data_IF_768612086656
#
_entry.id   IF_768612086656
#
_cell.length_a   1.000
_cell.length_b   1.000
_cell.length_c   1.000
_cell.angle_alpha   90.00
_cell.angle_beta   90.00
_cell.angle_gamma   90.00
#
_symmetry.space_group_name_H-M   'P 1'
#
loop_
_entity.id
_entity.type
_entity.pdbx_description
1 polymer ?
#
# COMPACT_ATOMS: atom_id res chain seq x y z
N UNK A 1 -16.79 -0.22 -11.74
CA UNK A 1 -15.32 -0.16 -11.71
C UNK A 1 -14.87 0.41 -10.32
N UNK A 2 -15.70 1.28 -10.34
CA UNK A 2 -15.16 1.97 -8.54
C UNK A 2 -15.00 1.51 -7.28
N UNK A 3 -15.91 0.38 -6.76
CA UNK A 3 -15.67 -0.56 -5.85
C UNK A 3 -14.56 -1.28 -5.77
N UNK A 4 -13.96 -1.71 -7.16
CA UNK A 4 -12.70 -2.83 -7.82
C UNK A 4 -11.64 -2.15 -7.43
N UNK A 5 -11.80 -0.37 -7.78
CA UNK A 5 -10.42 0.20 -7.39
C UNK A 5 -10.19 0.44 -6.33
N UNK A 6 -11.13 0.34 -5.03
CA UNK A 6 -11.42 0.96 -3.85
C UNK A 6 -10.74 -0.43 -2.87
N UNK A 7 -11.04 -1.56 -3.05
CA UNK A 7 -11.14 -2.79 -2.93
C UNK A 7 -9.26 -2.85 -3.20
N UNK A 8 -9.13 -2.87 -3.94
CA UNK A 8 -7.44 -2.53 -4.79
C UNK A 8 -6.73 -1.92 -3.97
N UNK A 9 -7.30 -0.89 -3.72
CA UNK A 9 -6.24 0.30 -2.88
C UNK A 9 -6.37 0.09 -1.68
N UNK A 10 -7.40 -0.57 -0.77
CA UNK A 10 -7.85 -0.89 0.38
C UNK A 10 -6.52 -2.64 0.74
N UNK A 11 -6.57 -3.09 0.06
CA UNK A 11 -5.47 -4.08 -0.23
C UNK A 11 -4.43 -3.74 -0.02
N UNK A 12 -3.62 -3.13 -0.77
CA UNK A 12 -2.37 -2.43 -1.13
C UNK A 12 -1.79 -1.97 -0.39
N UNK A 13 -2.65 -0.87 0.60
CA UNK A 13 -2.31 -0.21 1.44
C UNK A 13 -2.27 -1.60 3.00
N UNK A 14 -3.07 -2.38 2.91
CA UNK A 14 -3.58 -2.87 4.53
C UNK A 14 -1.88 -4.25 4.10
N UNK A 15 -1.58 -4.77 3.03
CA UNK A 15 -0.28 -4.90 2.79
C UNK A 15 0.98 -4.89 2.69
N UNK A 16 0.63 -3.36 2.54
CA UNK A 16 1.95 -2.33 2.53
C UNK A 16 2.14 -1.90 4.25
N UNK A 17 1.14 -1.89 4.99
CA UNK A 17 1.67 -1.76 6.33
C UNK A 17 2.02 -3.21 6.91
N UNK A 18 1.25 -4.21 6.80
CA UNK A 18 1.61 -5.30 6.94
C UNK A 18 3.12 -5.58 7.33
N UNK A 19 3.45 -5.41 5.68
CA UNK A 19 5.02 -5.88 5.67
C UNK A 19 5.95 -4.93 6.50
N UNK A 20 5.27 -3.75 6.35
CA UNK A 20 6.00 -3.06 6.63
C UNK A 20 6.40 -3.28 8.46
N UNK A 21 5.41 -3.27 9.06
CA UNK A 21 5.22 -4.18 10.50
C UNK A 21 6.31 -5.62 10.51
N UNK A 22 6.11 -6.27 10.32
CA UNK A 22 6.67 -7.60 9.83
C UNK A 22 8.26 -7.28 9.25
N UNK A 23 8.37 -6.50 8.40
CA UNK A 23 10.14 -6.26 8.22
C UNK A 23 10.38 -5.90 9.34
N UNK A 24 9.95 -4.46 9.95
CA UNK A 24 10.21 -3.63 11.25
C UNK A 24 10.30 -4.39 12.12
N UNK A 25 9.87 -5.25 12.69
CA UNK A 25 9.62 -6.53 13.94
C UNK A 25 11.07 -7.70 13.69
N UNK A 26 11.07 -7.84 12.41
CA UNK A 26 12.29 -9.05 12.30
C UNK A 26 13.21 -8.73 11.91
N UNK A 27 13.59 -7.65 11.29
CA UNK A 27 14.99 -7.33 10.93
C UNK A 27 14.99 -5.89 11.69
N UNK A 28 14.42 -5.01 12.43
CA UNK A 28 14.79 -3.74 12.71
C UNK A 28 14.97 -3.08 11.74
N UNK A 29 14.47 -1.38 12.30
CA UNK A 29 14.35 -0.31 11.29
C UNK A 29 15.99 -0.42 10.50
N UNK A 30 17.09 -0.84 10.75
CA UNK A 30 18.58 -0.73 10.19
C UNK A 30 18.21 -1.01 8.98
N UNK A 31 18.04 -2.69 8.98
CA UNK A 31 18.19 -3.65 8.16
C UNK A 31 17.02 -4.13 7.14
N UNK A 32 15.58 -2.91 7.28
CA UNK A 32 14.71 -3.05 6.70
C UNK A 32 14.49 -2.89 5.41
N UNK A 33 14.19 -3.33 4.43
CA UNK A 33 13.88 -3.75 2.71
C UNK A 33 12.86 -2.40 2.51
N UNK A 34 12.94 -1.60 2.39
CA UNK A 34 11.88 -0.24 2.32
C UNK A 34 11.22 -0.28 0.82
N UNK A 35 12.33 -1.07 0.10
CA UNK A 35 11.98 -1.11 -1.48
C UNK A 35 10.22 -1.68 -1.75
N UNK A 36 10.02 -2.89 -0.96
CA UNK A 36 8.49 -3.96 -0.97
C UNK A 36 7.31 -2.97 -0.15
N UNK A 37 7.73 -2.12 0.78
CA UNK A 37 6.35 -1.83 1.07
C UNK A 37 6.37 -0.27 0.81
N UNK A 38 7.30 0.41 0.23
CA UNK A 38 7.32 1.79 -0.60
C UNK A 38 6.43 1.36 -1.86
N UNK A 39 6.78 0.34 -2.83
CA UNK A 39 6.14 -0.27 -4.04
C UNK A 39 4.45 -0.23 -3.54
N UNK A 40 4.18 -1.32 -2.81
CA UNK A 40 3.06 -1.39 -2.65
C UNK A 40 2.50 0.52 -2.33
N UNK A 41 3.15 1.38 -1.33
CA UNK A 41 1.86 1.88 -1.16
C UNK A 41 2.34 2.90 -2.45
N UNK A 42 3.07 3.21 -3.38
CA UNK A 42 2.92 3.96 -4.62
C UNK A 42 1.56 2.96 -5.47
N UNK A 43 1.79 2.07 -5.02
CA UNK A 43 0.15 0.89 -6.03
C UNK A 43 -0.99 1.90 -5.56
N UNK A 44 -1.14 1.67 -3.91
CA UNK A 44 -2.20 2.26 -3.31
C UNK A 44 -2.19 3.77 -3.82
N UNK A 45 -1.78 4.54 -4.26
CA UNK A 45 -1.70 6.23 -4.78
C UNK A 45 -2.25 5.99 -5.84
N UNK A 46 -1.41 5.23 -6.72
CA UNK A 46 -1.82 5.22 -7.94
C UNK A 46 -3.51 4.62 -8.72
N UNK A 47 -4.20 3.60 -7.77
CA UNK A 47 -5.30 2.76 -7.71
C UNK A 47 -6.53 4.29 -6.80
N UNK A 48 -5.89 4.75 -5.86
CA UNK A 48 -6.50 5.46 -5.14
C UNK A 48 -6.89 6.84 -5.66
N UNK A 49 -6.11 7.56 -6.19
CA UNK A 49 -6.61 8.90 -7.12
C UNK A 49 -7.14 8.89 -7.84
N UNK A 50 -7.37 7.87 -8.87
CA UNK A 50 -7.88 7.84 -9.84
C UNK A 50 -9.59 7.31 -9.45
N UNK A 51 -9.33 6.81 -8.51
CA UNK A 51 -10.90 6.41 -7.25
C UNK A 51 -11.95 8.11 -6.84
N UNK A 52 -10.38 8.38 -6.05
CA UNK A 52 -11.03 10.01 -5.76
C UNK A 52 -11.60 10.84 -7.31
N UNK A 53 -10.95 10.96 -8.42
CA UNK A 53 -11.46 11.25 -9.28
C UNK A 53 -12.44 11.44 -9.91
N UNK A 54 -12.89 9.65 -10.20
CA UNK A 54 -14.38 9.52 -10.32
C UNK A 54 -15.18 9.57 -9.40
N UNK A 55 -15.30 9.24 -8.21
CA UNK A 55 -16.36 9.59 -7.04
C UNK A 55 -16.17 10.52 -6.61
N UNK A 56 -16.08 11.89 -7.18
CA UNK A 56 -16.48 13.26 -6.96
C UNK A 56 -16.83 14.06 -7.98
#
# INVERSE_FOLDING_TARGET
MEQVLFIISMVALFSSVALFIVELVKKGYQNMAWKMPVILFVIYMVTYIPYLAISN
#
